data_IF_656008185340
#
_entry.id   IF_656008185340
#
_cell.length_a   1.000
_cell.length_b   1.000
_cell.length_c   1.000
_cell.angle_alpha   90.00
_cell.angle_beta   90.00
_cell.angle_gamma   90.00
#
_symmetry.space_group_name_H-M   'P 1'
#
loop_
_entity.id
_entity.type
_entity.pdbx_description
1 polymer ?
#
# COMPACT_ATOMS: atom_id res chain seq x y z
N UNK A 1 -1.45 2.04 26.85
CA UNK A 1 -2.10 1.23 26.97
C UNK A 1 -3.28 2.38 27.07
N UNK A 2 -4.53 2.91 26.62
CA UNK A 2 -5.77 3.55 26.14
C UNK A 2 -5.98 3.00 26.51
N UNK A 3 -7.34 3.85 27.65
CA UNK A 3 -8.24 3.50 28.53
C UNK A 3 -9.73 3.22 27.28
N UNK A 4 -10.19 2.38 26.85
CA UNK A 4 -11.60 2.64 26.05
C UNK A 4 -12.52 2.96 26.72
N UNK A 5 -13.23 4.86 26.54
CA UNK A 5 -14.19 4.70 27.27
C UNK A 5 -15.52 4.52 25.64
N UNK A 6 -16.84 3.95 26.35
CA UNK A 6 -17.57 3.32 26.00
C UNK A 6 -18.44 4.72 25.93
N UNK A 7 -18.63 6.05 24.64
CA UNK A 7 -19.16 6.85 24.83
C UNK A 7 -21.09 6.66 24.53
N UNK A 8 -21.49 6.82 25.57
CA UNK A 8 -22.88 6.40 25.97
C UNK A 8 -23.99 7.75 25.85
N UNK A 9 -23.00 8.69 25.13
CA UNK A 9 -23.81 9.78 24.39
C UNK A 9 -23.41 10.93 23.79
N UNK A 10 -24.32 10.67 22.89
CA UNK A 10 -24.60 11.55 21.15
C UNK A 10 -24.31 12.90 21.33
N UNK A 11 -23.16 12.83 21.27
CA UNK A 11 -22.31 14.44 21.31
C UNK A 11 -22.87 14.65 20.02
N UNK A 12 -23.01 15.29 19.21
CA UNK A 12 -23.21 16.04 17.78
C UNK A 12 -21.58 15.27 17.44
N UNK A 13 -21.80 13.97 16.59
CA UNK A 13 -20.04 13.83 16.15
C UNK A 13 -19.78 14.41 14.60
N UNK A 14 -20.29 15.55 14.41
CA UNK A 14 -20.07 16.56 13.37
C UNK A 14 -18.79 17.39 13.54
N UNK A 15 -18.20 17.24 14.65
CA UNK A 15 -17.03 17.64 14.84
C UNK A 15 -15.14 16.85 15.12
N UNK A 16 -15.33 15.41 14.75
CA UNK A 16 -14.60 14.72 14.84
C UNK A 16 -14.54 14.51 13.11
N UNK A 17 -12.87 14.45 13.17
CA UNK A 17 -12.28 13.90 11.97
C UNK A 17 -12.51 12.61 11.58
N UNK A 18 -13.47 12.73 10.01
CA UNK A 18 -13.74 11.10 9.62
C UNK A 18 -13.79 11.02 8.22
N UNK A 19 -13.20 9.78 7.37
CA UNK A 19 -13.09 9.77 5.96
C UNK A 19 -14.36 10.23 4.81
N UNK A 20 -14.70 10.77 4.51
CA UNK A 20 -15.58 11.30 3.81
C UNK A 20 -15.76 10.27 2.34
N UNK A 21 -15.87 9.21 1.84
CA UNK A 21 -15.53 9.07 0.96
C UNK A 21 -16.24 9.26 -0.15
N UNK A 22 -17.76 9.70 -0.06
CA UNK A 22 -18.51 10.62 -1.19
C UNK A 22 -17.19 11.90 -1.91
N UNK A 23 -16.42 12.18 -0.83
CA UNK A 23 -15.15 13.18 -1.38
C UNK A 23 -14.21 12.72 -1.97
N UNK A 24 -13.56 11.85 -1.24
CA UNK A 24 -12.59 11.22 -1.17
C UNK A 24 -12.61 9.68 -1.74
N UNK A 25 -12.36 8.86 -2.93
CA UNK A 25 -13.01 7.78 -2.98
C UNK A 25 -11.73 6.51 -3.07
N UNK A 26 -10.12 7.09 -2.41
CA UNK A 26 -9.53 6.30 -2.40
C UNK A 26 -9.45 5.14 -1.39
N UNK A 27 -7.90 4.15 -1.34
CA UNK A 27 -7.99 3.64 -0.43
C UNK A 27 -7.07 3.82 0.66
N UNK A 28 -6.66 4.78 0.25
CA UNK A 28 -5.59 5.90 1.68
C UNK A 28 -6.09 7.04 1.37
N UNK A 29 -6.36 7.66 2.46
CA UNK A 29 -6.28 9.10 3.00
C UNK A 29 -6.08 9.30 4.11
N UNK A 30 -4.85 10.20 3.97
CA UNK A 30 -4.16 11.06 4.99
C UNK A 30 -4.67 12.22 5.43
N UNK A 31 -4.54 12.45 6.51
CA UNK A 31 -5.08 13.62 7.25
C UNK A 31 -4.14 14.49 7.92
N UNK A 32 -3.42 15.99 7.68
CA UNK A 32 -2.28 16.57 8.72
C UNK A 32 -3.42 17.14 9.83
N UNK A 33 -2.73 16.66 10.68
CA UNK A 33 -4.10 17.01 12.10
C UNK A 33 -3.70 18.76 12.68
N UNK A 34 -4.55 19.30 12.80
CA UNK A 34 -4.63 20.62 13.00
C UNK A 34 -5.25 20.59 14.67
N UNK A 35 -4.60 22.41 14.79
CA UNK A 35 -4.61 22.55 16.23
C UNK A 35 -6.65 22.57 16.89
N UNK A 36 -7.39 23.18 15.93
CA UNK A 36 -8.98 23.43 16.29
C UNK A 36 -9.42 21.84 15.60
N UNK A 37 -8.84 20.70 16.05
CA UNK A 37 -9.55 19.28 15.45
C UNK A 37 -9.76 19.10 16.85
N UNK A 38 -10.70 18.71 16.94
CA UNK A 38 -10.92 17.92 18.35
C UNK A 38 -11.05 16.62 18.64
N UNK A 39 -10.85 15.43 17.97
CA UNK A 39 -10.27 14.17 17.65
C UNK A 39 -10.46 13.18 16.17
N UNK A 40 -11.28 12.22 16.36
CA UNK A 40 -11.29 11.72 15.15
C UNK A 40 -11.71 10.39 15.35
N UNK A 41 -12.94 9.71 14.63
CA UNK A 41 -13.51 8.18 14.71
C UNK A 41 -12.88 7.56 13.19
N UNK A 42 -13.18 6.24 13.60
CA UNK A 42 -12.60 4.66 12.92
C UNK A 42 -13.75 4.61 12.35
N UNK A 43 -14.47 4.23 11.07
CA UNK A 43 -15.87 3.49 10.68
C UNK A 43 -15.51 2.47 10.72
N UNK A 44 -16.25 1.65 11.98
CA UNK A 44 -16.80 0.01 11.95
C UNK A 44 -16.98 -0.60 10.18
N UNK A 45 -15.93 -1.76 9.96
CA UNK A 45 -16.11 -2.33 9.08
C UNK A 45 -15.70 -1.45 7.89
N UNK A 46 -15.26 -0.63 7.97
CA UNK A 46 -14.56 0.05 6.50
C UNK A 46 -13.32 0.71 6.33
N UNK A 47 -12.83 0.84 7.42
CA UNK A 47 -11.44 1.64 7.90
C UNK A 47 -10.66 1.79 9.25
N UNK A 48 -9.23 1.72 9.11
CA UNK A 48 -8.38 1.37 10.01
C UNK A 48 -7.81 2.67 9.69
N UNK A 49 -7.06 3.27 10.94
CA UNK A 49 -6.53 4.41 11.24
C UNK A 49 -5.24 4.09 11.53
N UNK A 50 -4.25 4.73 11.43
CA UNK A 50 -2.71 5.36 11.48
C UNK A 50 -2.33 6.33 11.95
N UNK A 51 -2.28 6.37 13.19
CA UNK A 51 -1.60 7.63 13.64
C UNK A 51 0.14 7.76 13.89
N UNK A 52 -0.17 8.81 13.14
CA UNK A 52 1.30 9.16 13.27
C UNK A 52 1.86 10.30 14.02
N UNK A 53 2.52 10.77 14.68
CA UNK A 53 3.03 12.06 15.64
C UNK A 53 4.53 12.04 15.24
N UNK A 54 5.05 12.90 14.49
CA UNK A 54 6.62 13.99 13.93
C UNK A 54 7.08 12.45 13.04
N UNK A 55 6.37 11.56 11.85
CA UNK A 55 6.90 10.69 11.24
C UNK A 55 6.48 9.70 11.98
N UNK A 56 6.36 9.32 13.01
CA UNK A 56 6.59 8.05 14.09
C UNK A 56 5.36 7.45 14.53
N UNK A 57 5.10 6.01 14.49
CA UNK A 57 3.90 5.49 14.09
C UNK A 57 3.79 5.45 16.11
N UNK A 58 2.38 6.10 16.61
CA UNK A 58 2.07 6.05 17.56
C UNK A 58 0.74 4.74 17.66
N UNK A 59 -0.40 4.77 16.80
CA UNK A 59 -0.91 3.74 17.56
C UNK A 59 -1.53 3.35 15.64
N UNK A 60 -2.24 2.07 15.67
CA UNK A 60 -2.95 1.07 14.55
C UNK A 60 -3.89 1.24 15.12
N UNK A 61 -5.23 2.04 15.21
CA UNK A 61 -6.63 2.34 15.60
C UNK A 61 -7.61 1.07 14.37
N UNK A 62 -8.08 0.78 15.21
CA UNK A 62 -8.96 -0.36 14.07
C UNK A 62 -10.67 0.27 14.64
N UNK A 63 -11.11 -0.40 13.47
CA UNK A 63 -12.47 -0.01 13.02
C UNK A 63 -13.48 0.32 14.77
N UNK A 64 -14.96 1.20 14.16
CA UNK A 64 -15.18 1.41 14.83
C UNK A 64 -15.06 2.06 16.65
N UNK A 65 -13.77 2.73 16.48
CA UNK A 65 -13.48 3.78 17.66
C UNK A 65 -13.32 5.22 17.27
N UNK A 66 -13.54 5.70 18.39
CA UNK A 66 -13.45 7.25 18.11
C UNK A 66 -12.57 7.80 19.54
N UNK A 67 -11.18 8.68 19.21
CA UNK A 67 -10.81 9.22 20.03
C UNK A 67 -11.10 11.07 19.91
N UNK A 68 -11.03 11.42 21.52
CA UNK A 68 -10.50 13.24 21.63
C UNK A 68 -9.20 13.55 21.70
N UNK A 69 -8.55 14.04 20.86
CA UNK A 69 -7.60 14.57 21.33
C UNK A 69 -7.07 15.57 22.74
N UNK A 70 -5.90 15.13 23.11
CA UNK A 70 -5.60 16.24 23.89
C UNK A 70 -4.24 17.36 23.40
N UNK A 71 -4.19 18.08 23.99
CA UNK A 71 -3.66 19.73 23.44
C UNK A 71 -2.06 19.04 22.91
N UNK A 72 -1.49 18.34 23.60
CA UNK A 72 -0.19 18.19 23.31
C UNK A 72 0.03 17.50 22.31
N UNK A 73 -1.40 16.24 21.94
CA UNK A 73 -1.21 14.81 21.47
C UNK A 73 -1.57 15.89 19.32
N UNK A 74 -1.77 16.65 19.21
CA UNK A 74 -2.35 17.37 17.86
C UNK A 74 -0.40 17.90 16.99
N UNK A 75 0.18 18.39 17.48
CA UNK A 75 1.61 18.81 17.35
C UNK A 75 2.00 18.00 16.28
N UNK A 76 2.52 18.51 15.26
CA UNK A 76 2.91 17.32 14.12
C UNK A 76 2.21 15.94 14.12
N UNK A 77 1.21 15.75 14.42
CA UNK A 77 0.16 14.49 14.27
C UNK A 77 -0.48 14.55 12.75
N UNK A 78 -0.46 13.34 12.02
CA UNK A 78 -1.48 12.86 11.15
C UNK A 78 -2.12 11.87 11.35
N UNK A 79 -3.54 11.61 10.56
CA UNK A 79 -3.85 10.26 10.67
C UNK A 79 -4.11 9.85 8.86
N UNK A 80 -3.95 8.52 9.07
CA UNK A 80 -3.76 8.05 7.69
C UNK A 80 -4.99 6.94 7.91
N UNK A 81 -5.81 6.98 6.62
CA UNK A 81 -7.35 6.10 6.77
C UNK A 81 -6.81 5.40 5.88
N UNK A 82 -7.09 4.26 6.01
CA UNK A 82 -6.80 2.69 5.40
C UNK A 82 -8.02 2.42 5.03
N UNK A 83 -8.64 1.84 3.77
CA UNK A 83 -9.89 1.11 3.65
C UNK A 83 -9.87 -0.52 4.07
N UNK A 84 -10.19 -0.80 4.69
CA UNK A 84 -10.64 -2.17 5.09
C UNK A 84 -10.94 -3.32 4.20
N UNK A 85 -11.66 -2.80 3.41
CA UNK A 85 -12.71 -3.75 2.68
C UNK A 85 -11.74 -4.03 1.26
N UNK A 86 -11.90 -5.16 0.52
CA UNK A 86 -11.47 -5.87 -0.33
C UNK A 86 -11.31 -4.80 -1.90
N UNK A 87 -10.20 -4.48 -2.46
CA UNK A 87 -9.53 -3.90 -3.56
C UNK A 87 -9.89 -4.70 -4.95
N UNK A 88 -11.12 -4.86 -5.85
CA UNK A 88 -11.05 -5.29 -7.18
C UNK A 88 -10.53 -4.68 -8.33
N UNK A 89 -8.83 -5.05 -8.76
CA UNK A 89 -8.64 -4.41 -9.63
C UNK A 89 -8.36 -5.69 -10.94
N UNK A 90 -8.77 -4.68 -12.33
CA UNK A 90 -8.88 -5.12 -13.59
C UNK A 90 -7.65 -5.53 -14.14
N UNK A 91 -6.54 -6.48 -15.03
CA UNK A 91 -5.28 -6.28 -15.14
C UNK A 91 -5.50 -6.65 -16.15
N UNK A 92 -4.26 -6.32 -17.14
CA UNK A 92 -3.89 -6.74 -18.67
C UNK A 92 -2.55 -6.40 -18.69
N UNK A 93 -1.69 -7.70 -19.66
CA UNK A 93 -0.49 -7.58 -19.92
C UNK A 93 -1.06 -7.50 -21.54
N UNK A 94 -0.53 -6.36 -22.25
CA UNK A 94 -0.72 -6.64 -24.06
C UNK A 94 0.58 -7.51 -24.46
N UNK A 95 -0.06 -7.82 -25.53
CA UNK A 95 0.76 -9.20 -26.34
C UNK A 95 1.99 -7.74 -26.46
N UNK A 96 2.20 -6.84 -26.90
CA UNK A 96 3.78 -6.12 -27.68
C UNK A 96 4.57 -5.78 -26.20
N UNK A 97 3.89 -6.33 -25.08
CA UNK A 97 4.75 -6.00 -23.96
C UNK A 97 5.04 -7.63 -22.65
N UNK A 98 4.40 -8.58 -23.55
CA UNK A 98 4.02 -9.95 -22.94
C UNK A 98 5.12 -10.69 -22.60
N UNK A 99 4.48 -11.93 -22.43
CA UNK A 99 5.41 -12.90 -21.97
C UNK A 99 5.79 -13.73 -22.91
N UNK A 100 7.00 -14.19 -23.40
CA UNK A 100 7.99 -14.85 -24.04
C UNK A 100 7.77 -16.49 -23.75
N UNK A 101 7.19 -17.10 -24.49
CA UNK A 101 7.27 -18.64 -24.06
C UNK A 101 8.59 -19.53 -24.74
N UNK A 102 8.79 -20.57 -23.97
CA UNK A 102 10.01 -22.04 -24.59
C UNK A 102 10.32 -21.77 -26.33
N UNK A 103 8.98 -21.35 -27.21
CA UNK A 103 8.86 -21.70 -28.07
C UNK A 103 8.90 -19.77 -28.77
N UNK A 104 9.23 -19.08 -28.44
CA UNK A 104 9.74 -17.48 -28.46
C UNK A 104 8.46 -17.12 -28.73
N UNK A 105 6.90 -17.86 -28.43
CA UNK A 105 5.84 -16.84 -28.73
C UNK A 105 5.25 -15.84 -27.96
N UNK A 106 5.41 -14.99 -28.43
CA UNK A 106 4.90 -13.78 -27.28
C UNK A 106 3.31 -13.53 -26.68
N UNK A 107 3.01 -13.60 -26.05
CA UNK A 107 1.89 -13.90 -25.68
C UNK A 107 1.33 -12.45 -24.31
N UNK A 108 0.11 -12.08 -24.90
CA UNK A 108 -0.77 -11.84 -23.47
C UNK A 108 -1.43 -12.54 -23.13
N UNK A 109 -2.19 -11.58 -21.89
CA UNK A 109 -3.05 -12.10 -20.96
C UNK A 109 -3.79 -10.99 -20.20
N UNK A 110 -4.94 -11.72 -19.53
CA UNK A 110 -5.34 -10.43 -19.18
C UNK A 110 -6.91 -11.07 -17.79
N UNK A 111 -7.44 -10.32 -16.55
CA UNK A 111 -8.02 -11.13 -15.97
C UNK A 111 -8.46 -9.56 -14.80
N UNK A 112 -8.77 -10.36 -13.62
CA UNK A 112 -9.16 -9.91 -12.67
C UNK A 112 -8.14 -10.21 -11.05
N UNK A 113 -8.03 -9.35 -10.18
CA UNK A 113 -7.37 -9.99 -9.03
C UNK A 113 -8.50 -8.81 -7.76
N UNK A 114 -8.17 -9.61 -6.50
CA UNK A 114 -9.10 -8.87 -5.45
C UNK A 114 -7.44 -9.27 -4.45
N UNK A 115 -7.65 -8.36 -3.62
CA UNK A 115 -6.45 -7.60 -3.28
C UNK A 115 -6.80 -7.53 -1.44
N UNK A 116 -6.55 -7.53 -0.16
CA UNK A 116 -6.86 -6.75 1.13
C UNK A 116 -5.60 -6.41 1.52
N UNK A 117 -6.43 -5.43 2.14
CA UNK A 117 -4.67 -4.94 3.26
C UNK A 117 -4.74 -5.87 4.36
N UNK A 118 -4.05 -6.62 4.46
CA UNK A 118 -4.14 -7.37 5.92
C UNK A 118 -3.13 -6.87 7.14
N UNK A 119 -1.65 -5.85 6.58
CA UNK A 119 -1.43 -5.16 7.58
C UNK A 119 -1.46 -3.76 7.07
N UNK A 120 -1.92 -2.79 7.54
CA UNK A 120 -1.89 -1.67 7.25
C UNK A 120 -0.68 -0.76 7.95
N UNK A 121 0.06 -1.10 8.63
CA UNK A 121 1.21 -0.68 8.79
C UNK A 121 2.33 -0.86 7.65
N UNK A 122 2.75 -2.06 7.12
CA UNK A 122 3.48 -2.63 6.43
C UNK A 122 3.08 -1.85 4.73
N UNK A 123 1.75 -1.90 5.04
CA UNK A 123 1.26 -1.19 3.61
C UNK A 123 1.41 0.22 3.36
N UNK A 124 1.14 1.14 4.74
CA UNK A 124 1.33 2.36 4.66
C UNK A 124 3.07 2.57 4.53
N UNK A 125 4.04 1.95 5.31
CA UNK A 125 5.49 2.40 5.02
C UNK A 125 6.50 1.93 4.15
N UNK A 126 5.68 0.69 3.50
CA UNK A 126 6.68 -0.64 2.19
C UNK A 126 5.78 -0.21 0.36
N UNK A 127 4.48 0.75 0.62
CA UNK A 127 3.90 0.87 -0.16
C UNK A 127 4.06 2.26 -0.38
N UNK A 128 2.98 3.07 0.25
CA UNK A 128 2.96 4.52 0.46
C UNK A 128 4.16 5.54 0.84
N UNK A 129 5.29 4.90 1.71
CA UNK A 129 6.27 5.76 1.78
C UNK A 129 7.19 5.76 0.80
N UNK A 130 7.20 4.53 0.05
CA UNK A 130 8.39 4.66 -1.36
C UNK A 130 7.73 5.54 -2.51
N UNK A 131 6.71 5.88 -1.90
CA UNK A 131 6.05 6.88 -3.12
C UNK A 131 6.02 8.13 -2.84
N UNK A 132 6.10 8.22 -1.59
CA UNK A 132 5.89 9.79 -0.81
C UNK A 132 6.89 9.79 0.73
N UNK A 133 7.67 9.99 1.29
CA UNK A 133 8.78 10.39 1.92
C UNK A 133 9.49 9.21 3.10
N UNK A 134 10.69 9.67 2.76
CA UNK A 134 11.51 9.60 3.85
C UNK A 134 11.62 10.65 4.75
N UNK A 135 10.96 10.99 5.97
CA UNK A 135 11.42 11.85 6.80
C UNK A 135 12.88 11.93 7.35
N UNK A 136 13.15 12.95 6.91
CA UNK A 136 14.94 13.15 7.11
C UNK A 136 15.33 13.32 8.70
N UNK A 137 14.24 13.71 9.74
CA UNK A 137 13.71 13.38 10.87
C UNK A 137 14.09 12.26 11.41
N UNK A 138 14.11 11.12 11.09
CA UNK A 138 13.90 9.46 11.24
C UNK A 138 15.23 9.20 11.14
N UNK A 139 15.94 9.53 9.67
CA UNK A 139 16.82 9.10 9.66
C UNK A 139 18.00 9.84 10.64
N UNK A 140 18.24 10.91 11.18
CA UNK A 140 18.81 11.90 12.15
C UNK A 140 19.01 11.34 13.53
N UNK A 141 17.71 10.63 13.82
CA UNK A 141 17.32 10.05 15.02
C UNK A 141 18.38 9.16 15.05
N UNK A 142 18.68 7.95 14.55
CA UNK A 142 19.68 7.08 14.10
C UNK A 142 21.02 7.43 13.83
N UNK A 143 21.00 8.55 13.32
CA UNK A 143 22.42 9.05 13.21
C UNK A 143 23.76 9.88 14.22
N UNK A 144 22.28 10.22 15.21
CA UNK A 144 23.17 11.28 16.50
C UNK A 144 23.81 10.50 17.87
N UNK A 145 23.77 8.90 16.96
CA UNK A 145 24.60 8.21 18.34
C UNK A 145 26.37 7.69 17.69
N UNK A 146 26.33 8.27 16.70
CA UNK A 146 27.96 8.39 15.82
C UNK A 146 28.77 9.64 15.83
N UNK A 147 28.44 10.97 15.80
CA UNK A 147 29.13 12.37 16.06
C UNK A 147 29.12 12.74 14.62
N UNK A 148 29.28 13.74 14.64
CA UNK A 148 28.79 14.77 13.67
C UNK A 148 29.88 14.86 12.51
N UNK A 149 30.57 14.90 12.49
CA UNK A 149 31.90 14.32 11.36
C UNK A 149 31.84 13.01 10.47
N UNK A 150 31.21 12.21 10.47
CA UNK A 150 30.80 10.65 9.68
C UNK A 150 29.63 11.31 8.95
N UNK A 151 28.38 12.51 9.27
CA UNK A 151 27.20 12.82 8.64
C UNK A 151 27.13 12.49 7.21
N UNK A 152 28.11 13.33 6.55
CA UNK A 152 27.99 13.57 5.17
C UNK A 152 28.53 12.27 4.43
N UNK A 153 29.44 11.73 5.03
CA UNK A 153 30.11 10.61 4.45
C UNK A 153 28.64 9.16 4.07
N UNK A 154 28.49 8.74 5.33
CA UNK A 154 27.24 8.04 5.60
C UNK A 154 26.05 8.25 4.87
N UNK A 155 25.82 9.28 4.95
CA UNK A 155 24.26 9.84 3.37
C UNK A 155 25.08 9.37 2.15
N UNK A 156 25.83 9.95 2.02
CA UNK A 156 26.29 9.95 0.35
C UNK A 156 26.41 8.08 0.28
N UNK A 157 26.79 7.46 1.42
CA UNK A 157 27.35 5.84 1.48
C UNK A 157 26.52 4.77 1.53
N UNK A 158 24.97 5.24 2.04
CA UNK A 158 23.44 4.67 2.25
C UNK A 158 23.24 5.45 1.05
N UNK A 159 22.96 6.45 0.44
CA UNK A 159 22.55 6.70 -0.55
C UNK A 159 22.86 6.22 -1.95
N UNK A 160 24.30 5.98 -1.82
CA UNK A 160 24.57 5.07 -3.15
C UNK A 160 24.49 3.52 -3.34
N UNK A 161 24.49 3.07 -2.09
CA UNK A 161 24.59 2.09 -1.61
C UNK A 161 22.98 1.11 -2.26
N UNK A 162 22.32 1.60 -1.24
CA UNK A 162 20.86 1.17 -1.79
C UNK A 162 19.84 2.13 -3.10
N UNK A 163 20.29 2.84 -3.76
CA UNK A 163 19.92 3.77 -5.08
C UNK A 163 18.68 4.22 -3.80
N UNK A 164 18.66 4.86 -2.68
CA UNK A 164 17.76 5.51 -2.44
C UNK A 164 17.78 7.16 -2.93
N UNK A 165 16.66 7.26 -3.62
CA UNK A 165 16.08 9.21 -3.56
C UNK A 165 15.53 9.93 -2.89
N UNK A 166 16.80 10.36 -1.68
CA UNK A 166 16.52 10.75 -0.33
C UNK A 166 15.75 12.21 -1.66
N UNK A 167 15.07 11.92 -1.68
CA UNK A 167 13.72 13.84 -1.28
C UNK A 167 13.19 14.20 -0.22
N UNK A 168 13.71 15.32 0.04
CA UNK A 168 13.17 15.74 1.30
C UNK A 168 11.92 15.96 1.10
N UNK A 169 11.24 15.23 1.86
CA UNK A 169 9.63 14.75 2.49
C UNK A 169 9.31 16.19 2.57
N UNK A 170 8.99 16.77 1.80
CA UNK A 170 7.94 18.16 2.55
C UNK A 170 6.57 17.53 2.42
N UNK A 171 6.07 17.71 4.00
CA UNK A 171 4.71 17.30 4.59
C UNK A 171 4.05 18.03 3.58
N UNK A 172 2.90 17.39 2.66
CA UNK A 172 2.11 17.39 1.77
C UNK A 172 0.94 18.41 2.54
N UNK A 173 1.01 19.97 2.46
CA UNK A 173 0.27 20.64 2.93
C UNK A 173 -1.28 20.55 2.60
N UNK A 174 -1.72 19.11 2.27
CA UNK A 174 -2.76 18.70 1.25
C UNK A 174 -2.92 17.19 1.49
N UNK A 175 -4.28 17.29 2.14
CA UNK A 175 -4.66 15.41 1.99
C UNK A 175 -3.87 14.50 0.95
N UNK A 176 -2.97 13.87 1.51
CA UNK A 176 -3.01 12.79 0.12
C UNK A 176 -3.77 11.79 0.02
N UNK A 177 -4.40 11.06 -1.65
CA UNK A 177 -5.12 10.29 -1.57
C UNK A 177 -4.49 9.44 -2.54
N UNK A 178 -4.36 8.01 -1.84
CA UNK A 178 -4.11 6.97 -2.82
C UNK A 178 -4.74 5.76 -3.26
N UNK A 179 -4.81 5.59 -4.63
CA UNK A 179 -5.91 5.53 -5.43
C UNK A 179 -5.60 3.89 -5.65
N UNK A 180 -6.82 3.20 -6.20
CA UNK A 180 -6.99 1.87 -7.01
C UNK A 180 -5.81 1.65 -7.53
N UNK A 181 -5.76 2.90 -9.10
CA UNK A 181 -4.63 3.21 -9.69
C UNK A 181 -3.32 3.22 -9.47
N UNK A 182 -2.93 3.81 -8.21
CA UNK A 182 -1.59 3.64 -7.75
C UNK A 182 -1.45 2.00 -7.05
N UNK A 183 -2.37 1.40 -6.25
CA UNK A 183 -2.12 0.20 -6.44
C UNK A 183 -2.07 -0.46 -7.54
N UNK A 184 -2.30 -0.11 -8.66
CA UNK A 184 -2.12 -1.47 -9.76
C UNK A 184 -0.61 -1.00 -10.32
N UNK A 185 -0.26 0.06 -10.25
CA UNK A 185 1.03 0.36 -10.76
C UNK A 185 2.01 -0.37 -9.95
N UNK A 186 1.92 -0.65 -8.64
CA UNK A 186 2.73 -1.35 -8.23
C UNK A 186 2.34 -2.76 -8.26
N UNK A 187 1.36 -3.44 -8.01
CA UNK A 187 0.76 -5.20 -8.86
C UNK A 187 1.37 -5.09 -9.45
N UNK A 188 1.23 -4.83 -10.84
CA UNK A 188 1.41 -5.15 -11.86
C UNK A 188 2.77 -5.55 -12.47
N UNK A 189 3.74 -4.46 -11.87
CA UNK A 189 5.31 -5.22 -12.23
C UNK A 189 5.31 -6.65 -11.26
N UNK A 190 5.04 -6.70 -10.37
CA UNK A 190 5.11 -7.99 -9.57
C UNK A 190 4.51 -9.37 -10.12
N UNK A 191 2.83 -8.85 -11.13
CA UNK A 191 2.51 -10.18 -11.65
C UNK A 191 3.19 -10.43 -12.70
N UNK A 192 3.50 -9.23 -13.48
CA UNK A 192 4.30 -9.85 -14.93
C UNK A 192 5.76 -10.34 -14.19
N UNK A 193 6.31 -9.96 -13.29
CA UNK A 193 7.38 -11.40 -13.46
C UNK A 193 7.04 -12.76 -12.57
N UNK A 194 6.44 -12.38 -11.95
CA UNK A 194 5.77 -14.00 -10.92
C UNK A 194 5.09 -14.85 -12.59
N UNK A 195 4.17 -14.21 -13.42
CA UNK A 195 3.98 -14.76 -14.71
C UNK A 195 4.95 -14.98 -16.34
N UNK A 196 6.22 -14.00 -16.21
CA UNK A 196 7.40 -14.97 -17.11
C UNK A 196 8.16 -15.84 -16.46
N UNK A 197 8.20 -15.67 -14.82
CA UNK A 197 9.11 -16.91 -14.37
C UNK A 197 8.25 -18.41 -14.49
N UNK A 198 6.74 -17.99 -14.06
CA UNK A 198 6.31 -19.21 -14.68
C UNK A 198 6.30 -19.66 -15.94
N UNK A 199 5.96 -19.16 -16.86
CA UNK A 199 6.02 -19.40 -18.63
C UNK A 199 7.57 -19.12 -19.58
N UNK A 200 8.43 -19.15 -18.81
CA UNK A 200 9.71 -18.45 -19.64
C UNK A 200 10.23 -19.82 -20.24
N UNK A 201 10.05 -21.20 -19.48
CA UNK A 201 10.45 -22.61 -19.54
C UNK A 201 9.44 -23.15 -20.68
N UNK A 202 8.13 -22.67 -20.69
CA UNK A 202 6.31 -23.64 -21.27
C UNK A 202 6.70 -23.07 -22.51
N UNK A 203 6.07 -24.16 -23.26
CA UNK A 203 5.47 -24.31 -24.94
C UNK A 203 3.89 -23.25 -24.85
N UNK A 204 3.55 -22.69 -25.97
CA UNK A 204 2.02 -22.35 -25.70
C UNK A 204 1.14 -23.22 -25.56
N UNK A 205 1.28 -24.44 -26.58
CA UNK A 205 0.52 -25.67 -26.31
C UNK A 205 0.34 -25.88 -24.78
N UNK A 206 1.43 -26.35 -23.70
CA UNK A 206 1.03 -26.78 -22.60
C UNK A 206 0.53 -25.51 -21.93
N UNK A 207 0.71 -24.21 -22.43
CA UNK A 207 -0.31 -23.05 -21.22
C UNK A 207 -1.39 -23.36 -21.99
N UNK A 208 -1.90 -23.43 -23.26
CA UNK A 208 -3.24 -23.81 -23.50
C UNK A 208 -4.23 -24.52 -22.95
N UNK A 209 -3.10 -25.69 -22.44
CA UNK A 209 -3.47 -27.03 -21.66
C UNK A 209 -3.38 -26.98 -20.40
N UNK A 210 -3.24 -26.14 -19.96
CA UNK A 210 -3.37 -25.79 -18.09
C UNK A 210 -4.74 -25.99 -17.78
N UNK A 211 -4.74 -26.55 -16.57
CA UNK A 211 -6.03 -26.50 -15.88
C UNK A 211 -6.25 -25.17 -15.28
N UNK A 212 -7.05 -24.36 -15.61
CA UNK A 212 -6.77 -22.65 -14.85
C UNK A 212 -7.03 -22.71 -14.03
N UNK A 213 -7.93 -23.37 -12.90
CA UNK A 213 -8.53 -23.36 -11.27
C UNK A 213 -6.69 -23.57 -10.61
N UNK A 214 -6.06 -24.79 -11.70
CA UNK A 214 -4.48 -25.50 -10.68
C UNK A 214 -3.94 -24.05 -10.93
N UNK A 215 -3.57 -23.60 -12.38
CA UNK A 215 -2.67 -22.78 -12.56
C UNK A 215 -2.60 -20.39 -11.72
N UNK A 216 -4.02 -20.55 -11.89
CA UNK A 216 -4.67 -19.88 -10.94
C UNK A 216 -4.21 -20.09 -9.33
N UNK A 217 -4.52 -21.20 -8.58
CA UNK A 217 -3.85 -21.83 -7.41
C UNK A 217 -2.14 -21.18 -7.16
N UNK A 218 -1.69 -22.18 -8.84
CA UNK A 218 -0.07 -21.77 -7.95
C UNK A 218 0.06 -20.43 -8.17
N UNK A 219 -0.12 -19.36 -9.11
CA UNK A 219 0.37 -18.24 -9.47
C UNK A 219 -0.54 -16.97 -7.84
N UNK A 220 -1.26 -17.66 -7.81
CA UNK A 220 -2.14 -16.56 -6.25
C UNK A 220 -0.69 -16.96 -4.88
N UNK A 221 -0.13 -18.29 -4.81
CA UNK A 221 0.70 -18.46 -3.87
C UNK A 221 2.20 -17.91 -4.11
N UNK A 222 2.55 -17.61 -5.44
CA UNK A 222 4.06 -17.02 -6.08
C UNK A 222 3.29 -15.99 -5.52
N UNK A 223 2.46 -14.86 -5.79
CA UNK A 223 2.08 -13.55 -5.68
C UNK A 223 1.96 -13.03 -4.44
N UNK A 224 1.41 -13.92 -3.61
CA UNK A 224 1.33 -13.83 -2.00
C UNK A 224 3.04 -13.76 -1.38
N UNK A 225 3.67 -14.61 -2.06
CA UNK A 225 5.15 -14.43 -1.41
C UNK A 225 5.78 -13.41 -1.31
N UNK A 226 5.52 -12.86 -2.59
CA UNK A 226 6.02 -11.09 -3.10
C UNK A 226 5.07 -9.85 -2.18
N UNK A 227 3.78 -9.85 -2.74
CA UNK A 227 2.85 -8.81 -2.14
C UNK A 227 3.22 -8.74 -0.88
N UNK A 228 2.79 -10.10 0.00
CA UNK A 228 2.66 -10.19 1.43
C UNK A 228 3.49 -9.01 2.16
N UNK A 229 4.80 -9.15 1.77
CA UNK A 229 5.78 -7.65 2.20
C UNK A 229 5.36 -6.75 2.22
N UNK A 230 4.28 -6.03 1.52
CA UNK A 230 3.73 -5.42 1.46
C UNK A 230 2.61 -5.22 2.20
N UNK A 231 2.25 -5.92 3.15
CA UNK A 231 0.79 -5.96 3.65
C UNK A 231 -0.65 -6.27 3.05
N UNK A 232 -0.21 -6.61 2.05
CA UNK A 232 -1.11 -7.12 1.44
C UNK A 232 -1.55 -8.38 1.17
N UNK A 233 -2.62 -9.26 0.92
CA UNK A 233 -3.47 -10.20 0.29
C UNK A 233 -3.93 -10.43 -0.57
N UNK A 234 -3.58 -11.12 -1.69
CA UNK A 234 -4.36 -11.85 -3.01
C UNK A 234 -5.70 -12.58 -2.50
N UNK A 235 -6.39 -12.44 -2.27
CA UNK A 235 -7.69 -13.53 -2.22
C UNK A 235 -8.55 -14.05 -3.06
N UNK A 236 -8.24 -13.88 -4.27
CA UNK A 236 -8.76 -14.24 -5.80
C UNK A 236 -7.67 -13.59 -6.53
N UNK A 237 -7.40 -14.59 -7.93
CA UNK A 237 -6.92 -14.50 -8.94
C UNK A 237 -7.54 -15.08 -10.27
N UNK A 238 -8.14 -14.14 -11.06
CA UNK A 238 -8.90 -14.86 -12.25
C UNK A 238 -8.28 -14.76 -13.44
N UNK A 239 -7.27 -15.74 -14.70
CA UNK A 239 -7.30 -15.21 -15.96
C UNK A 239 -8.55 -15.29 -16.55
N UNK A 240 -8.96 -14.08 -17.76
CA UNK A 240 -10.23 -14.08 -18.27
C UNK A 240 -9.86 -14.50 -19.75
N UNK A 241 -8.71 -14.20 -20.41
CA UNK A 241 -7.99 -14.66 -21.44
C UNK A 241 -7.10 -14.60 -21.78
N UNK A 242 -6.58 -14.88 -22.93
CA UNK A 242 -4.97 -15.17 -23.38
C UNK A 242 -5.15 -14.38 -24.73
N UNK A 243 -4.28 -13.09 -25.26
CA UNK A 243 -4.12 -12.58 -26.09
C UNK A 243 -2.51 -13.57 -27.03
N UNK A 244 -3.19 -14.19 -28.14
CA UNK A 244 -2.06 -15.38 -28.84
C UNK A 244 -2.23 -14.87 -30.55
N UNK A 245 -1.11 -14.81 -30.71
CA UNK A 245 -1.11 -14.23 -32.40
C UNK A 245 -1.10 -15.26 -32.94
N UNK A 246 -2.31 -14.57 -34.23
CA UNK A 246 -2.79 -16.00 -35.09
C UNK A 246 -1.52 -16.49 -35.90
N UNK A 247 -1.59 -17.72 -36.02
CA UNK A 247 -0.35 -18.23 -36.79
C UNK A 247 -0.59 -18.05 -38.26
#
# INVERSE_FOLDING_TARGET
>A
MVHTRNIGGLKKMTDLINWDYRKNKGIVWCYPIDKKDKGFMVRQGQEIAIWLQKGRLLDVIMDGFSYEFKSNEKENSELIYVKSGEVRLQWGIPMRNGIVTADQIMIGCHGVLTLKITSPQDFIFNLVSSETCVFIEDLEKEMFIQGEKKRDEIIKQSVQKDNLKIQDAKRLEEPYLFTQQDMKKWVLPVLKQVLREKFAGTKLEDIQAFDAKQLEQELRILMNKEIGKWGLELISFTIIGWNIPSR
#
